data_IF_751414816379
#
_entry.id   IF_751414816379
#
_cell.length_a   1.000
_cell.length_b   1.000
_cell.length_c   1.000
_cell.angle_alpha   90.00
_cell.angle_beta   90.00
_cell.angle_gamma   90.00
#
_symmetry.space_group_name_H-M   'P 1'
#
loop_
_entity.id
_entity.type
_entity.pdbx_description
1 polymer ?
#
# COMPACT_ATOMS: atom_id res chain seq x y z
N UNK A 1 12.07 -34.64 -13.91
CA UNK A 1 12.69 -36.40 -14.98
C UNK A 1 11.64 -37.05 -15.13
N UNK A 2 10.71 -37.10 -14.17
CA UNK A 2 9.10 -38.29 -14.69
C UNK A 2 8.25 -37.98 -14.92
N UNK A 3 7.75 -36.76 -14.79
CA UNK A 3 6.67 -36.38 -15.10
C UNK A 3 6.69 -35.93 -16.60
N UNK A 4 5.50 -36.03 -16.94
CA UNK A 4 4.87 -35.13 -18.80
C UNK A 4 4.92 -33.57 -18.39
N UNK A 5 5.07 -32.94 -19.31
CA UNK A 5 4.28 -31.49 -18.97
C UNK A 5 4.51 -30.36 -18.28
N UNK A 6 6.02 -30.87 -17.60
CA UNK A 6 6.45 -29.74 -16.66
C UNK A 6 6.72 -28.63 -17.28
N UNK A 7 6.31 -27.35 -17.25
CA UNK A 7 7.18 -25.88 -17.55
C UNK A 7 8.64 -25.83 -16.75
N UNK A 8 9.44 -25.40 -17.75
CA UNK A 8 10.47 -25.89 -17.26
C UNK A 8 10.81 -24.33 -16.33
N UNK A 9 10.50 -23.54 -16.06
CA UNK A 9 10.22 -22.45 -14.87
C UNK A 9 9.51 -23.06 -13.97
N UNK A 10 9.03 -24.13 -14.00
CA UNK A 10 8.24 -24.75 -12.71
C UNK A 10 8.70 -25.99 -11.99
N UNK A 11 10.01 -26.24 -12.01
CA UNK A 11 10.47 -27.55 -11.46
C UNK A 11 10.51 -27.12 -9.80
N UNK A 12 10.33 -28.21 -9.08
CA UNK A 12 10.58 -28.27 -7.66
C UNK A 12 11.68 -29.21 -7.06
N UNK A 13 12.87 -28.71 -6.39
CA UNK A 13 13.78 -29.22 -6.34
C UNK A 13 14.33 -28.68 -4.81
N UNK A 14 15.32 -29.36 -4.36
CA UNK A 14 15.75 -28.99 -3.30
C UNK A 14 15.51 -27.56 -2.36
N UNK A 15 15.64 -26.78 -3.24
CA UNK A 15 15.64 -25.50 -2.48
C UNK A 15 13.91 -24.80 -2.98
N UNK A 16 12.83 -25.61 -2.95
CA UNK A 16 11.72 -24.92 -3.48
C UNK A 16 10.63 -25.02 -2.22
N UNK A 17 10.47 -24.30 -1.61
CA UNK A 17 9.28 -24.26 -0.48
C UNK A 17 8.05 -24.32 -1.11
N UNK A 18 7.21 -25.28 -0.18
CA UNK A 18 5.80 -25.94 -0.94
C UNK A 18 4.84 -25.42 -0.01
N UNK A 19 3.64 -24.47 -0.36
CA UNK A 19 2.54 -24.13 0.61
C UNK A 19 1.03 -24.92 -0.21
N UNK A 20 0.37 -25.63 0.43
CA UNK A 20 -0.27 -26.91 -0.10
C UNK A 20 -1.80 -25.91 -0.45
N UNK A 21 -1.93 -25.39 -1.84
CA UNK A 21 -3.47 -25.18 -2.53
C UNK A 21 -4.65 -25.89 -2.42
N UNK A 22 -4.40 -26.92 -2.30
CA UNK A 22 -5.79 -27.91 -2.85
C UNK A 22 -6.82 -27.65 -1.29
N UNK A 23 -7.83 -27.66 -2.09
CA UNK A 23 -9.21 -27.61 -1.71
C UNK A 23 -9.24 -25.76 -1.09
N UNK A 24 -8.14 -25.20 -1.68
CA UNK A 24 -8.29 -23.46 -1.37
C UNK A 24 -8.59 -22.82 -2.58
N UNK A 25 -9.29 -21.70 -2.37
CA UNK A 25 -9.13 -20.09 -3.58
C UNK A 25 -8.12 -19.63 -3.36
N UNK A 26 -7.11 -19.53 -4.15
CA UNK A 26 -6.12 -18.36 -4.02
C UNK A 26 -6.47 -17.55 -4.93
N UNK A 27 -6.27 -16.32 -4.28
CA UNK A 27 -6.61 -14.79 -5.07
C UNK A 27 -5.66 -13.89 -5.14
N UNK A 28 -5.59 -12.86 -6.26
CA UNK A 28 -4.73 -11.74 -5.89
C UNK A 28 -5.22 -11.09 -4.50
N UNK A 29 -4.08 -10.59 -3.68
CA UNK A 29 -4.08 -9.47 -2.94
C UNK A 29 -5.32 -8.66 -2.93
N UNK A 30 -6.21 -8.27 -2.32
CA UNK A 30 -6.92 -6.52 -2.24
C UNK A 30 -5.84 -5.31 -2.91
N UNK A 31 -6.25 -4.37 -3.58
CA UNK A 31 -6.05 -3.34 -3.32
C UNK A 31 -7.29 -2.31 -2.93
N UNK A 32 -7.16 -1.53 -1.93
CA UNK A 32 -7.59 -0.44 -1.65
C UNK A 32 -7.41 0.79 -1.72
N UNK A 33 -8.25 1.55 -2.31
CA UNK A 33 -7.69 3.14 -3.26
C UNK A 33 -8.11 4.35 -2.47
N UNK A 34 -9.12 3.64 -1.53
CA UNK A 34 -9.68 4.97 -0.54
C UNK A 34 -9.41 4.85 0.65
N UNK A 35 -7.87 4.77 1.04
CA UNK A 35 -7.34 4.53 2.36
C UNK A 35 -7.59 5.99 3.64
N UNK A 36 -8.10 6.26 4.88
CA UNK A 36 -7.57 7.35 5.83
C UNK A 36 -6.88 7.07 6.50
N UNK A 37 -5.68 6.89 6.78
CA UNK A 37 -4.31 6.54 7.55
C UNK A 37 -4.65 6.97 9.04
N UNK A 38 -6.11 6.99 9.74
CA UNK A 38 -6.17 7.71 10.95
C UNK A 38 -5.40 6.86 12.20
N UNK A 39 -5.40 5.79 11.57
CA UNK A 39 -4.51 4.91 13.31
C UNK A 39 -3.82 3.69 12.60
N UNK A 40 -3.05 3.41 12.98
CA UNK A 40 -2.35 2.20 12.60
C UNK A 40 -2.94 0.50 13.04
N UNK A 41 -3.69 0.76 13.63
CA UNK A 41 -4.64 -0.74 13.15
C UNK A 41 -5.20 -1.08 12.44
N UNK A 42 -5.73 0.11 11.77
CA UNK A 42 -6.06 -0.45 10.43
C UNK A 42 -5.33 -1.04 9.21
N UNK A 43 -4.08 -1.62 9.63
CA UNK A 43 -3.19 -2.33 8.86
C UNK A 43 -3.05 -3.74 9.01
N UNK A 44 -3.85 -3.93 10.48
CA UNK A 44 -4.20 -5.35 10.86
C UNK A 44 -5.29 -6.10 10.09
N UNK A 45 -5.85 -5.27 10.05
CA UNK A 45 -7.34 -5.42 9.48
C UNK A 45 -7.66 -5.91 7.58
N UNK A 46 -6.61 -4.46 7.57
CA UNK A 46 -6.35 -4.77 5.82
C UNK A 46 -5.73 -6.26 5.72
N UNK A 47 -4.75 -6.31 6.41
CA UNK A 47 -4.35 -8.13 6.23
C UNK A 47 -5.16 -9.20 6.48
N UNK A 48 -5.86 -8.91 7.80
CA UNK A 48 -6.66 -9.81 8.22
C UNK A 48 -8.05 -10.13 7.12
N UNK A 49 -8.14 -8.92 6.29
CA UNK A 49 -9.51 -8.94 5.22
C UNK A 49 -9.09 -9.25 3.85
N UNK A 50 -7.41 -9.87 3.90
CA UNK A 50 -7.06 -10.22 2.62
C UNK A 50 -6.48 -9.00 1.48
N UNK A 51 -6.37 -7.82 1.88
CA UNK A 51 -5.94 -6.81 1.41
C UNK A 51 -4.12 -6.25 1.72
N UNK A 52 -3.80 -6.43 0.38
CA UNK A 52 -2.12 -6.01 0.73
C UNK A 52 -1.64 -4.98 0.22
N UNK A 53 -2.77 -3.98 -0.40
CA UNK A 53 -2.24 -2.77 -0.56
C UNK A 53 -2.97 -1.48 -0.49
N UNK A 54 -2.54 -0.43 0.12
CA UNK A 54 -3.45 0.84 0.60
C UNK A 54 -2.93 1.93 0.07
N UNK A 55 -4.00 2.26 -0.91
CA UNK A 55 -3.69 3.45 -1.36
C UNK A 55 -4.35 4.45 -0.78
N UNK A 56 -4.11 5.97 -0.43
CA UNK A 56 -4.43 7.03 0.29
C UNK A 56 -3.72 7.88 1.02
N UNK A 57 -4.50 8.17 1.89
CA UNK A 57 -3.25 9.64 2.89
C UNK A 57 -3.94 9.83 4.40
N UNK A 58 -3.40 10.34 5.42
CA UNK A 58 -3.66 10.66 6.47
C UNK A 58 -1.81 10.93 7.28
N UNK A 59 -2.42 11.10 8.67
CA UNK A 59 -1.12 11.78 9.56
C UNK A 59 -1.78 11.72 10.70
N UNK A 60 -2.91 10.64 10.69
CA UNK A 60 -3.21 10.21 12.01
C UNK A 60 -4.71 10.56 12.73
N UNK A 61 -5.26 11.10 13.64
CA UNK A 61 -6.47 10.92 13.94
C UNK A 61 -6.89 12.53 13.69
N UNK A 62 -5.89 13.26 12.78
CA UNK A 62 -6.64 14.55 11.97
C UNK A 62 -7.35 14.99 11.79
N UNK A 63 -8.35 16.19 12.01
CA UNK A 63 -9.63 15.99 11.13
C UNK A 63 -9.22 16.23 9.66
N UNK A 64 -8.28 16.81 9.30
CA UNK A 64 -7.84 16.46 7.89
C UNK A 64 -7.92 15.33 7.13
N UNK A 65 -7.00 14.28 7.93
CA UNK A 65 -6.90 12.98 7.86
C UNK A 65 -8.43 12.14 8.19
N UNK A 66 -9.25 12.50 9.23
CA UNK A 66 -10.49 12.12 8.55
C UNK A 66 -11.56 12.33 7.96
N UNK A 67 -11.49 13.52 7.36
CA UNK A 67 -12.05 14.07 6.38
C UNK A 67 -11.61 13.38 4.82
N UNK A 68 -10.32 13.66 4.73
CA UNK A 68 -9.64 13.70 3.51
C UNK A 68 -8.36 12.46 3.19
N UNK A 69 -8.54 11.52 2.44
CA UNK A 69 -7.05 10.88 2.32
C UNK A 69 -6.11 11.31 1.59
N UNK A 70 -5.33 12.60 2.35
CA UNK A 70 -4.58 13.22 2.25
C UNK A 70 -2.87 13.34 3.23
N UNK A 71 -2.10 13.18 2.92
CA UNK A 71 -0.91 13.23 3.84
C UNK A 71 -0.11 14.51 3.07
N UNK A 72 -0.24 16.05 3.75
CA UNK A 72 -0.13 17.07 3.11
C UNK A 72 1.25 17.89 3.33
N UNK A 73 1.73 17.83 2.12
CA UNK A 73 3.38 18.26 2.09
C UNK A 73 4.20 17.51 2.49
N UNK A 74 5.35 18.42 2.07
CA UNK A 74 6.69 16.97 2.33
C UNK A 74 6.98 16.52 3.37
N UNK A 75 6.83 17.54 4.35
CA UNK A 75 7.39 17.01 5.82
C UNK A 75 6.31 15.75 6.24
N UNK A 76 5.17 15.82 6.21
CA UNK A 76 4.51 14.77 6.75
C UNK A 76 4.31 13.64 5.85
N UNK A 77 4.57 13.92 4.06
CA UNK A 77 4.82 12.18 3.62
C UNK A 77 6.12 11.72 4.15
N UNK A 78 7.07 12.44 4.20
CA UNK A 78 8.28 11.69 4.97
C UNK A 78 8.25 10.84 6.46
N UNK A 79 7.36 11.88 7.04
CA UNK A 79 7.36 11.19 8.31
C UNK A 79 6.41 9.97 8.38
N UNK A 80 5.67 10.01 7.29
CA UNK A 80 4.55 9.04 7.54
C UNK A 80 5.31 7.29 6.06
N UNK A 81 6.28 8.00 5.66
CA UNK A 81 7.11 7.40 4.77
C UNK A 81 7.90 6.39 6.07
N UNK A 82 8.28 7.21 6.99
CA UNK A 82 9.35 6.40 8.22
C UNK A 82 8.01 5.76 8.96
N UNK A 83 7.30 6.44 9.32
CA UNK A 83 6.27 4.95 9.72
C UNK A 83 5.44 4.51 9.36
N UNK A 84 5.59 3.82 8.20
CA UNK A 84 5.08 2.91 7.08
C UNK A 84 5.91 2.02 6.89
N UNK A 85 7.56 2.03 6.92
CA UNK A 85 8.51 1.22 6.91
C UNK A 85 8.62 -0.06 7.51
N UNK A 86 7.56 -0.51 8.47
CA UNK A 86 7.59 -1.65 9.20
C UNK A 86 6.75 -2.46 8.61
N UNK A 87 5.54 -1.81 7.68
CA UNK A 87 4.31 -2.83 7.86
C UNK A 87 4.97 -3.86 6.51
N UNK A 88 4.33 -4.99 6.78
CA UNK A 88 4.24 -5.83 5.54
C UNK A 88 3.22 -5.54 4.54
N UNK A 89 3.01 -4.39 3.66
CA UNK A 89 2.03 -3.85 2.88
C UNK A 89 2.52 -3.13 2.16
N UNK A 90 1.83 -3.04 0.79
CA UNK A 90 2.08 -2.18 0.03
C UNK A 90 1.43 -0.82 -0.17
N UNK A 91 1.92 0.15 -0.02
CA UNK A 91 1.84 1.62 0.08
C UNK A 91 1.91 2.44 -1.11
N UNK A 92 1.04 3.32 -1.21
CA UNK A 92 1.46 4.92 -2.04
C UNK A 92 0.54 6.03 -1.54
N UNK A 93 0.95 6.67 -1.16
CA UNK A 93 0.42 7.75 -0.36
C UNK A 93 0.17 9.31 -0.99
N UNK A 94 -1.20 9.78 -0.49
CA UNK A 94 -1.45 10.74 -1.70
C UNK A 94 -1.61 12.18 -1.14
N UNK A 95 -1.17 12.91 -2.32
CA UNK A 95 -0.57 14.77 -1.12
C UNK A 95 -1.98 15.64 -1.47
N UNK A 96 -2.12 16.53 -1.23
CA UNK A 96 -3.04 17.46 -1.24
C UNK A 96 -3.46 17.87 -2.84
N UNK A 97 -4.17 17.50 -3.11
CA UNK A 97 -4.42 18.26 -4.73
C UNK A 97 -5.50 19.57 -4.80
N UNK A 98 -5.62 20.32 -3.65
CA UNK A 98 -6.22 21.35 -3.52
C UNK A 98 -5.32 22.41 -3.47
N UNK A 99 -4.84 22.99 -4.78
CA UNK A 99 -4.41 24.33 -4.88
C UNK A 99 -4.30 24.58 -6.24
N UNK A 100 -3.88 25.75 -6.48
CA UNK A 100 -3.51 26.67 -7.79
C UNK A 100 -2.21 26.56 -7.89
N UNK A 101 -1.56 26.32 -7.00
CA UNK A 101 0.78 26.16 -7.26
C UNK A 101 0.69 24.97 -7.31
N UNK A 102 1.55 25.35 -9.02
CA UNK A 102 1.96 23.74 -9.56
C UNK A 102 3.17 24.10 -8.22
N UNK A 103 4.12 24.95 -7.68
CA UNK A 103 5.14 24.46 -6.94
C UNK A 103 4.80 23.57 -5.64
N UNK A 104 3.78 24.02 -4.97
CA UNK A 104 3.39 23.11 -4.36
C UNK A 104 2.99 22.04 -4.50
N UNK A 105 2.36 21.30 -5.88
CA UNK A 105 2.36 20.04 -6.74
C UNK A 105 3.44 19.11 -6.25
N UNK A 106 4.46 20.10 -6.86
CA UNK A 106 5.93 19.83 -7.25
C UNK A 106 6.24 19.20 -5.88
N UNK A 107 6.30 20.15 -4.97
CA UNK A 107 6.88 19.47 -3.55
C UNK A 107 6.64 18.11 -3.00
N UNK A 108 5.09 18.23 -2.73
CA UNK A 108 4.37 16.93 -2.40
C UNK A 108 4.72 16.03 -3.57
N UNK A 109 5.03 15.88 -4.62
CA UNK A 109 5.67 14.67 -5.51
C UNK A 109 6.89 14.25 -5.10
N UNK A 110 7.87 15.60 -4.89
CA UNK A 110 9.59 15.31 -4.74
C UNK A 110 9.73 14.56 -3.10
N UNK A 111 8.38 15.26 -2.11
CA UNK A 111 8.11 14.44 -1.07
C UNK A 111 7.85 13.35 -1.05
N UNK A 112 7.43 12.44 -1.72
CA UNK A 112 6.90 10.87 -2.41
C UNK A 112 5.63 10.52 -2.19
N UNK A 113 4.75 12.03 -2.97
CA UNK A 113 3.31 11.62 -3.23
C UNK A 113 3.40 10.40 -4.13
N UNK A 114 2.49 9.88 -4.02
CA UNK A 114 2.30 8.72 -5.33
C UNK A 114 0.86 9.52 -6.45
N UNK A 115 0.54 10.15 -5.88
CA UNK A 115 -0.96 10.93 -6.29
C UNK A 115 -1.44 12.04 -5.87
N UNK A 116 -2.54 12.52 -6.03
CA UNK A 116 -3.44 13.88 -4.93
C UNK A 116 -4.71 13.41 -4.86
N UNK A 117 -5.16 13.89 -3.99
CA UNK A 117 -7.11 14.18 -3.54
C UNK A 117 -7.04 15.50 -3.75
N UNK A 118 -8.25 15.88 -4.41
CA UNK A 118 -8.96 16.91 -4.28
C UNK A 118 -10.14 16.76 -3.58
#
# INVERSE_FOLDING_TARGET
DIMTGVHPQLVVGPSTEIIAGNGRIVTAGGIDCHVHFICPQIMGEALGGGITTLIGGGTGPAEGTKATTVTPGAWHLARMLESLDHWPLNIALLGKGNTVSAESMWEQLRGGASGFKL
#
